data_IF_989730930898
#
_entry.id   IF_989730930898
#
_cell.length_a   1.000
_cell.length_b   1.000
_cell.length_c   1.000
_cell.angle_alpha   90.00
_cell.angle_beta   90.00
_cell.angle_gamma   90.00
#
_symmetry.space_group_name_H-M   'P 1'
#
loop_
_entity.id
_entity.type
_entity.pdbx_description
1 polymer ?
#
# COMPACT_ATOMS: atom_id res chain seq x y z
N UNK A 1 12.24 -8.45 -18.35
CA UNK A 1 11.94 -8.76 -17.03
C UNK A 1 10.13 -8.27 -18.15
N UNK A 2 9.26 -8.74 -17.80
CA UNK A 2 7.62 -8.35 -17.59
C UNK A 2 7.86 -6.57 -16.82
N UNK A 3 6.69 -5.77 -17.74
CA UNK A 3 6.57 -4.48 -17.32
C UNK A 3 5.58 -4.84 -16.10
N UNK A 4 5.52 -3.57 -15.23
CA UNK A 4 4.40 -3.51 -14.46
C UNK A 4 2.83 -3.29 -15.05
N UNK A 5 2.15 -3.70 -14.59
CA UNK A 5 0.54 -3.76 -15.39
C UNK A 5 -0.39 -2.63 -14.41
N UNK A 6 -0.72 -1.55 -15.03
CA UNK A 6 -2.05 -1.17 -14.74
C UNK A 6 -3.08 -1.76 -14.93
N UNK A 7 -4.29 -2.07 -14.16
CA UNK A 7 -5.31 -2.33 -14.68
C UNK A 7 -6.64 -1.16 -14.56
N UNK A 8 -7.29 -1.53 -15.21
CA UNK A 8 -8.53 -0.49 -14.91
C UNK A 8 -9.35 -0.24 -13.43
N UNK A 9 -9.84 0.81 -12.83
CA UNK A 9 -9.85 1.24 -11.85
C UNK A 9 -11.54 0.95 -11.39
N UNK A 10 -11.73 0.71 -10.28
CA UNK A 10 -13.01 -0.09 -9.34
C UNK A 10 -13.51 0.13 -8.94
N UNK A 11 -14.77 0.35 -8.30
CA UNK A 11 -14.86 0.89 -7.01
C UNK A 11 -14.99 -0.20 -6.20
N UNK A 12 -14.56 -0.30 -4.78
CA UNK A 12 -14.50 -1.13 -3.22
C UNK A 12 -15.31 -0.94 -2.53
N UNK A 13 -15.95 0.47 -2.64
CA UNK A 13 -16.85 0.94 -1.85
C UNK A 13 -17.91 1.70 -2.20
N UNK A 14 -18.77 2.24 -1.72
CA UNK A 14 -19.43 3.38 -2.27
C UNK A 14 -19.18 4.53 -2.75
N UNK A 15 -17.77 4.77 -2.10
CA UNK A 15 -17.29 6.37 -2.59
C UNK A 15 -15.73 6.06 -2.51
N UNK A 16 -15.10 4.64 -2.51
CA UNK A 16 -14.40 4.50 -2.82
C UNK A 16 -13.35 3.54 -3.74
N UNK A 17 -12.84 4.10 -4.91
CA UNK A 17 -12.00 3.53 -5.61
C UNK A 17 -10.45 2.93 -5.43
N UNK A 18 -10.51 1.88 -6.28
CA UNK A 18 -8.57 1.25 -6.53
C UNK A 18 -8.19 1.47 -8.06
N UNK A 19 -7.06 1.51 -7.87
CA UNK A 19 -5.85 1.96 -9.26
C UNK A 19 -5.31 1.02 -8.52
N UNK A 20 -5.68 -0.76 -9.55
CA UNK A 20 -4.53 -1.96 -9.06
C UNK A 20 -3.67 -1.83 -10.13
N UNK A 21 -2.33 -1.99 -9.66
CA UNK A 21 -1.34 -2.34 -10.83
C UNK A 21 -0.83 -3.88 -10.29
N UNK A 22 -0.48 -4.48 -10.76
CA UNK A 22 0.72 -6.02 -10.51
C UNK A 22 2.19 -5.87 -11.25
N UNK A 23 3.39 -5.84 -10.05
CA UNK A 23 4.64 -5.49 -10.29
C UNK A 23 4.79 -7.19 -10.80
N UNK A 24 5.28 -7.85 -11.54
CA UNK A 24 5.45 -9.17 -11.61
C UNK A 24 7.34 -9.22 -11.41
N UNK A 25 7.50 -10.11 -10.36
CA UNK A 25 8.62 -11.00 -9.70
C UNK A 25 9.19 -11.95 -10.07
N UNK A 26 10.12 -12.00 -11.23
CA UNK A 26 10.32 -13.09 -11.63
C UNK A 26 10.83 -14.34 -10.39
N UNK A 27 10.26 -15.77 -11.07
CA UNK A 27 10.20 -16.42 -9.99
C UNK A 27 9.45 -17.15 -8.98
N UNK A 28 8.50 -15.65 -8.28
CA UNK A 28 7.89 -14.97 -7.17
C UNK A 28 6.73 -15.53 -7.34
N UNK A 29 5.92 -14.45 -8.79
CA UNK A 29 4.93 -14.02 -9.07
C UNK A 29 4.14 -12.76 -9.33
N UNK A 30 3.41 -12.23 -8.57
CA UNK A 30 2.64 -10.80 -8.98
C UNK A 30 2.59 -9.93 -7.43
N UNK A 31 3.13 -8.96 -7.16
CA UNK A 31 3.36 -8.28 -6.54
C UNK A 31 1.76 -7.18 -6.38
N UNK A 32 0.95 -6.91 -5.83
CA UNK A 32 -0.39 -6.14 -6.08
C UNK A 32 0.64 -4.78 -5.86
N UNK A 33 0.40 -3.58 -6.16
CA UNK A 33 0.65 -2.10 -6.44
C UNK A 33 -0.52 -1.60 -6.10
N UNK A 34 -1.24 -0.70 -5.15
CA UNK A 34 -2.26 -0.13 -5.18
C UNK A 34 -2.41 1.09 -4.60
N UNK A 35 -3.49 1.89 -5.42
CA UNK A 35 -3.47 3.25 -4.88
C UNK A 35 -5.05 3.38 -4.87
N UNK A 36 -5.58 4.04 -3.93
CA UNK A 36 -7.24 4.49 -3.90
C UNK A 36 -7.65 5.92 -3.95
N UNK A 37 -8.55 6.09 -4.24
CA UNK A 37 -9.23 7.32 -4.60
C UNK A 37 -10.76 7.13 -3.61
N UNK A 38 -10.33 7.96 -2.21
CA UNK A 38 -11.73 8.58 -1.88
C UNK A 38 -12.32 9.46 -1.81
N UNK A 39 -13.44 9.49 -3.13
CA UNK A 39 -14.41 10.44 -3.30
C UNK A 39 -15.38 11.12 -1.60
N UNK A 40 -14.43 11.65 -0.77
CA UNK A 40 -15.32 12.76 -0.04
C UNK A 40 -15.41 13.99 -0.62
N UNK A 41 -16.02 14.88 0.32
CA UNK A 41 -16.61 15.65 -0.09
C UNK A 41 -15.17 16.94 -0.71
N UNK A 42 -13.76 16.46 0.46
CA UNK A 42 -12.90 17.06 -0.20
C UNK A 42 -11.77 15.55 -0.64
N UNK A 43 -12.09 15.22 -1.70
CA UNK A 43 -11.35 14.07 -2.17
C UNK A 43 -9.96 13.96 -1.96
N UNK A 44 -9.38 12.92 -1.52
CA UNK A 44 -8.33 12.15 -1.32
C UNK A 44 -7.75 11.24 -2.02
N UNK A 45 -6.61 11.41 -2.65
CA UNK A 45 -5.72 10.10 -3.10
C UNK A 45 -4.87 9.61 -2.80
N UNK A 46 -4.74 8.24 -2.21
CA UNK A 46 -3.73 7.76 -1.21
C UNK A 46 -2.66 6.78 -1.78
N UNK A 47 -1.75 7.71 -2.26
CA UNK A 47 -0.32 7.07 -2.82
C UNK A 47 -0.40 6.80 -4.26
N UNK A 48 0.59 7.03 -4.92
CA UNK A 48 0.64 7.54 -6.46
C UNK A 48 1.50 6.14 -7.53
N UNK A 49 1.27 4.95 -6.93
CA UNK A 49 2.18 4.24 -7.97
C UNK A 49 3.49 4.06 -8.00
N UNK A 50 3.90 3.31 -9.45
CA UNK A 50 5.36 3.14 -9.43
C UNK A 50 5.45 4.44 -10.77
N UNK A 51 6.92 4.63 -11.08
CA UNK A 51 7.17 5.81 -11.75
C UNK A 51 7.05 5.14 -13.38
N UNK A 52 7.24 4.02 -13.02
CA UNK A 52 7.52 3.50 -14.61
C UNK A 52 6.34 3.40 -15.28
N UNK A 53 5.42 3.35 -14.74
CA UNK A 53 3.91 3.59 -15.15
C UNK A 53 2.70 4.79 -14.57
N UNK A 54 3.69 5.81 -14.77
CA UNK A 54 3.14 7.19 -14.23
C UNK A 54 2.01 7.91 -15.34
N UNK A 55 2.30 7.53 -16.69
CA UNK A 55 1.50 7.95 -17.20
C UNK A 55 0.06 6.86 -17.71
N UNK A 56 -0.01 5.88 -17.14
CA UNK A 56 -0.86 4.92 -17.18
C UNK A 56 -1.67 4.98 -15.81
N UNK A 57 -0.83 5.83 -14.89
CA UNK A 57 -1.61 5.90 -13.38
C UNK A 57 -2.48 7.18 -13.54
N UNK A 58 -2.05 8.49 -14.14
CA UNK A 58 -2.46 9.89 -14.77
C UNK A 58 -3.97 9.83 -14.86
N UNK A 59 -3.50 8.51 -16.35
CA UNK A 59 -5.07 8.02 -16.89
C UNK A 59 -5.68 7.43 -16.42
N UNK A 60 -5.47 6.63 -15.67
CA UNK A 60 -6.51 5.72 -14.69
C UNK A 60 -7.01 6.78 -13.57
N UNK A 61 -6.34 7.72 -12.82
CA UNK A 61 -7.01 8.70 -12.03
C UNK A 61 -8.18 9.35 -12.60
N UNK A 62 -7.54 10.12 -14.00
CA UNK A 62 -8.29 10.96 -14.80
C UNK A 62 -9.77 9.79 -15.24
N UNK A 63 -9.98 8.92 -15.01
CA UNK A 63 -11.18 8.59 -15.45
C UNK A 63 -11.80 7.91 -13.66
N UNK A 64 -12.13 8.14 -12.55
CA UNK A 64 -12.32 8.40 -11.80
C UNK A 64 -12.40 9.85 -11.03
N UNK A 65 -11.50 10.29 -11.17
CA UNK A 65 -11.70 11.92 -10.64
C UNK A 65 -10.88 12.83 -11.55
N UNK A 66 -11.35 13.94 -12.23
CA UNK A 66 -10.75 15.53 -13.01
C UNK A 66 -8.89 15.48 -11.66
N UNK A 67 -8.07 15.50 -12.08
CA UNK A 67 -7.25 16.00 -11.16
C UNK A 67 -7.37 17.12 -10.05
N UNK A 68 -7.53 18.25 -11.00
CA UNK A 68 -8.03 19.86 -9.94
C UNK A 68 -8.82 19.53 -8.98
N UNK A 69 -9.88 18.28 -9.06
CA UNK A 69 -10.94 18.52 -7.92
C UNK A 69 -10.18 17.56 -6.47
N UNK A 70 -9.11 16.63 -6.82
CA UNK A 70 -8.88 16.49 -5.76
C UNK A 70 -8.27 17.73 -4.45
N UNK A 71 -8.33 17.19 -3.25
CA UNK A 71 -7.87 18.36 -2.10
C UNK A 71 -6.98 17.63 -1.28
N UNK A 72 -6.65 16.35 -1.46
CA UNK A 72 -5.67 15.21 -0.46
C UNK A 72 -5.12 14.45 -1.35
N UNK A 73 -3.52 14.39 -1.34
CA UNK A 73 -2.85 13.01 -1.41
C UNK A 73 -2.22 12.92 -0.31
N UNK A 74 -2.60 11.85 0.07
CA UNK A 74 -2.48 10.69 1.39
C UNK A 74 -1.12 10.05 1.31
N UNK A 75 0.34 10.43 1.41
CA UNK A 75 1.37 9.52 1.27
C UNK A 75 1.64 8.55 2.73
N UNK A 76 1.02 7.23 2.22
CA UNK A 76 1.26 6.64 3.34
C UNK A 76 2.97 6.20 3.71
N UNK A 77 4.20 6.09 2.91
CA UNK A 77 5.06 6.20 3.24
C UNK A 77 6.42 6.54 1.85
N UNK A 78 7.50 6.79 1.80
CA UNK A 78 8.13 7.75 0.75
C UNK A 78 9.22 6.51 -0.22
N UNK A 79 8.40 5.57 -0.14
CA UNK A 79 9.23 4.37 -1.11
C UNK A 79 8.68 4.76 -2.44
N UNK A 80 9.38 4.53 -3.79
CA UNK A 80 9.41 4.60 -4.94
C UNK A 80 7.94 3.56 -5.88
N UNK A 81 7.44 2.99 -5.12
CA UNK A 81 6.10 2.14 -5.36
C UNK A 81 5.05 3.06 -5.41
N UNK A 82 5.27 4.19 -4.05
CA UNK A 82 3.75 4.89 -3.31
C UNK A 82 4.39 6.30 -4.05
N UNK A 83 5.18 6.65 -4.74
CA UNK A 83 5.51 8.07 -5.01
C UNK A 83 5.56 8.20 -6.22
N UNK A 84 5.73 7.36 -7.21
CA UNK A 84 6.00 7.20 -8.91
C UNK A 84 5.32 8.33 -9.32
N UNK A 85 4.22 8.83 -9.25
CA UNK A 85 3.65 10.05 -9.95
C UNK A 85 3.46 11.21 -9.04
N UNK A 86 3.58 11.19 -7.85
CA UNK A 86 3.38 12.08 -6.84
C UNK A 86 3.40 13.75 -7.25
N UNK A 87 4.87 14.13 -7.81
CA UNK A 87 4.84 15.41 -8.95
C UNK A 87 3.98 15.69 -9.74
N UNK A 88 3.63 14.59 -10.80
CA UNK A 88 2.56 14.98 -11.57
C UNK A 88 1.38 15.32 -11.08
N UNK A 89 1.26 14.38 -9.93
CA UNK A 89 -0.46 14.94 -9.19
C UNK A 89 -0.54 15.84 -8.75
N UNK A 90 0.29 16.60 -8.01
CA UNK A 90 0.68 17.54 -7.24
C UNK A 90 0.79 19.03 -8.22
N UNK A 91 1.74 18.54 -9.01
CA UNK A 91 1.37 19.74 -10.63
C UNK A 91 -0.27 19.41 -11.11
N UNK A 92 -0.70 18.64 -11.43
CA UNK A 92 -2.55 18.67 -11.85
C UNK A 92 -3.37 18.87 -11.02
N UNK A 93 -3.02 18.72 -9.55
CA UNK A 93 -4.00 19.15 -8.48
C UNK A 93 -3.44 19.81 -7.72
N UNK A 94 -3.76 21.39 -8.25
CA UNK A 94 -2.77 22.74 -7.55
C UNK A 94 -3.37 22.80 -6.36
N UNK A 95 -4.88 22.50 -5.81
CA UNK A 95 -5.26 22.76 -4.79
C UNK A 95 -5.11 21.72 -3.62
N UNK A 96 -4.47 20.33 -4.42
CA UNK A 96 -3.99 19.40 -2.93
C UNK A 96 -3.33 19.61 -2.54
N UNK A 97 -3.44 19.26 -0.94
CA UNK A 97 -2.65 19.07 -0.27
C UNK A 97 -1.93 18.44 0.32
N UNK A 98 -0.73 17.98 0.39
CA UNK A 98 0.17 16.76 0.24
C UNK A 98 0.19 16.07 1.95
N UNK A 99 -0.44 15.55 2.88
CA UNK A 99 -0.58 14.52 3.85
C UNK A 99 0.05 13.69 3.69
N UNK A 100 1.59 13.25 4.83
CA UNK A 100 2.66 13.11 5.05
C UNK A 100 3.82 13.21 5.95
N UNK A 101 4.36 11.95 6.49
CA UNK A 101 5.12 12.23 7.23
C UNK A 101 6.22 13.06 7.01
N UNK A 102 6.64 13.80 8.49
CA UNK A 102 7.80 14.76 7.74
C UNK A 102 9.39 14.44 7.57
N UNK A 103 9.77 13.43 8.16
CA UNK A 103 10.58 12.76 7.41
C UNK A 103 10.49 12.53 6.26
N UNK A 104 9.43 11.69 5.80
CA UNK A 104 9.13 11.55 3.92
C UNK A 104 9.34 12.67 3.71
N UNK A 105 8.76 13.71 3.57
CA UNK A 105 8.53 15.37 3.41
C UNK A 105 10.16 15.48 2.97
N UNK A 106 11.07 15.46 4.08
CA UNK A 106 12.41 15.47 4.33
C UNK A 106 13.16 14.87 2.70
N UNK A 107 12.54 13.52 3.11
CA UNK A 107 13.56 12.66 1.75
C UNK A 107 13.26 13.35 0.48
N UNK A 108 12.21 12.65 0.13
CA UNK A 108 11.33 13.45 -1.17
C UNK A 108 12.29 14.71 -1.49
N UNK A 109 12.41 15.59 -0.51
CA UNK A 109 12.94 16.92 -0.78
C UNK A 109 14.26 16.27 -1.83
N UNK A 110 14.99 15.56 -1.02
CA UNK A 110 16.44 15.41 -1.80
C UNK A 110 16.06 15.28 -3.03
N UNK A 111 14.90 14.78 -3.95
CA UNK A 111 15.14 14.63 -5.13
C UNK A 111 14.08 15.57 -6.12
N UNK A 112 13.23 16.53 -5.42
CA UNK A 112 12.93 17.19 -6.14
C UNK A 112 12.19 18.45 -4.98
N UNK A 113 11.67 19.32 -5.32
CA UNK A 113 11.51 20.63 -4.42
C UNK A 113 9.87 20.70 -4.22
N UNK A 114 9.53 19.89 -3.37
CA UNK A 114 8.47 19.79 -3.11
C UNK A 114 7.64 20.87 -2.11
N UNK A 115 6.66 21.28 -2.76
CA UNK A 115 6.02 22.31 -2.21
C UNK A 115 5.57 22.71 -0.98
N UNK A 116 6.51 22.94 0.28
CA UNK A 116 6.01 23.12 1.67
C UNK A 116 4.71 23.78 1.83
N UNK A 117 4.42 24.80 1.64
CA UNK A 117 3.32 25.46 2.00
C UNK A 117 2.06 24.63 1.77
N UNK A 118 1.73 23.49 0.62
CA UNK A 118 0.90 22.46 0.20
C UNK A 118 1.26 21.38 1.69
N UNK A 119 2.15 21.40 2.46
CA UNK A 119 2.07 20.13 2.80
C UNK A 119 1.49 19.94 4.15
N UNK A 120 1.03 18.71 4.49
CA UNK A 120 0.51 18.69 6.24
C UNK A 120 0.92 17.27 7.05
N UNK A 121 2.04 17.96 7.76
CA UNK A 121 3.07 17.05 8.46
C UNK A 121 1.70 16.09 9.43
N UNK A 122 1.84 14.81 9.15
CA UNK A 122 0.97 13.77 10.27
C UNK A 122 1.71 13.13 10.75
N UNK A 123 1.46 12.34 11.92
CA UNK A 123 2.06 11.39 12.84
C UNK A 123 0.95 10.59 13.51
N UNK A 124 1.12 9.44 13.63
CA UNK A 124 0.43 8.43 14.06
C UNK A 124 -0.72 8.85 15.41
N UNK A 125 -2.21 8.89 15.37
CA UNK A 125 -3.00 9.41 16.06
C UNK A 125 -3.64 10.68 15.71
N UNK A 126 -3.18 11.53 14.59
CA UNK A 126 -3.27 12.90 13.86
C UNK A 126 -4.50 12.11 13.14
N UNK A 127 -5.35 13.53 12.84
CA UNK A 127 -6.51 12.93 12.03
C UNK A 127 -6.85 14.36 11.18
N UNK A 128 -7.38 14.31 9.95
CA UNK A 128 -7.52 15.26 9.24
C UNK A 128 -9.16 15.09 9.06
N UNK A 129 -9.88 16.04 9.04
CA UNK A 129 -10.89 16.37 8.27
C UNK A 129 -11.42 16.77 6.64
N UNK A 130 -11.80 15.82 6.05
CA UNK A 130 -12.15 15.56 4.64
C UNK A 130 -13.58 15.90 4.36
N UNK A 131 -14.22 16.86 5.23
CA UNK A 131 -15.09 17.25 4.46
C UNK A 131 -16.71 16.77 5.60
N UNK A 132 -16.67 15.47 4.92
CA UNK A 132 -17.87 14.88 5.36
C UNK A 132 -17.52 13.55 6.00
N UNK A 133 -16.00 12.77 6.53
CA UNK A 133 -15.60 12.37 7.62
C UNK A 133 -14.19 12.76 8.01
N UNK A 134 -14.09 11.97 8.98
CA UNK A 134 -12.23 11.80 9.29
C UNK A 134 -12.16 10.98 9.00
N UNK A 135 -10.34 11.31 8.72
CA UNK A 135 -9.20 10.18 8.42
C UNK A 135 -8.42 10.15 9.68
N UNK A 136 -8.18 8.91 10.52
CA UNK A 136 -7.07 8.82 11.33
C UNK A 136 -6.11 8.49 10.96
N UNK A 137 -4.92 8.98 11.06
CA UNK A 137 -3.31 8.84 10.40
C UNK A 137 -3.42 7.64 12.02
N UNK A 138 -3.07 6.17 11.66
CA UNK A 138 -2.71 5.13 11.98
C UNK A 138 -1.57 3.91 11.69
N UNK A 139 -0.63 4.03 12.61
CA UNK A 139 0.71 2.87 12.37
C UNK A 139 0.24 1.54 12.48
N UNK A 140 0.63 1.15 10.76
CA UNK A 140 0.28 -0.31 11.08
C UNK A 140 0.85 -1.22 11.67
N UNK A 141 0.47 -2.27 12.14
CA UNK A 141 1.17 -3.16 12.73
C UNK A 141 2.85 -3.63 12.26
N UNK A 142 2.91 -3.99 10.69
CA UNK A 142 4.13 -4.17 10.31
C UNK A 142 4.32 -3.04 9.14
N UNK A 143 5.17 -2.50 9.05
CA UNK A 143 5.85 -1.43 8.20
C UNK A 143 7.72 -1.92 8.10
N UNK A 144 8.19 -1.81 6.80
CA UNK A 144 9.41 -1.32 6.48
C UNK A 144 10.08 0.02 6.75
N UNK A 145 9.52 0.77 6.39
CA UNK A 145 9.82 2.09 6.51
C UNK A 145 9.38 3.10 7.89
N UNK A 146 10.15 3.53 8.30
CA UNK A 146 9.81 4.53 9.66
C UNK A 146 8.49 5.47 9.61
N UNK A 147 8.40 5.81 8.05
CA UNK A 147 7.69 7.27 7.64
C UNK A 147 5.95 6.55 7.16
N UNK A 148 6.05 5.26 7.88
CA UNK A 148 4.54 4.60 7.27
C UNK A 148 3.72 4.98 8.11
N UNK A 149 2.42 5.78 7.16
CA UNK A 149 1.11 5.95 8.04
C UNK A 149 0.14 5.30 7.54
N UNK A 150 -0.69 4.78 7.99
CA UNK A 150 -1.98 4.28 7.19
C UNK A 150 -3.46 4.76 7.56
N UNK A 151 -4.55 4.66 6.77
CA UNK A 151 -5.72 5.77 7.37
C UNK A 151 -6.54 5.00 7.63
N UNK A 152 -7.39 4.86 9.01
CA UNK A 152 -8.64 4.78 9.18
C UNK A 152 -9.87 5.40 9.25
N UNK A 153 -11.01 5.28 8.27
CA UNK A 153 -12.31 6.11 7.61
C UNK A 153 -13.10 5.54 8.47
N UNK A 154 -13.04 6.83 9.22
CA UNK A 154 -14.59 6.19 10.27
C UNK A 154 -16.04 5.94 9.91
N UNK A 155 -16.34 6.56 8.02
CA UNK A 155 -17.41 6.45 7.35
C UNK A 155 -17.16 5.16 7.00
N UNK A 156 -16.51 5.12 6.57
CA UNK A 156 -16.29 3.78 5.55
C UNK A 156 -16.16 2.27 6.30
N UNK A 157 -15.50 2.69 7.79
CA UNK A 157 -14.72 1.84 8.64
C UNK A 157 -13.83 1.21 8.20
N UNK A 158 -12.76 1.41 7.04
CA UNK A 158 -12.13 1.05 6.08
C UNK A 158 -10.22 1.59 6.74
N UNK A 159 -9.51 0.43 6.51
CA UNK A 159 -8.28 0.11 7.51
C UNK A 159 -6.98 0.76 6.10
N UNK A 160 -6.90 1.82 5.63
CA UNK A 160 -5.84 1.49 4.38
C UNK A 160 -4.25 1.35 5.14
N UNK A 161 -3.57 0.20 5.13
CA UNK A 161 -3.21 -0.25 6.26
C UNK A 161 -1.13 -0.06 4.92
N UNK A 162 -1.07 0.85 4.07
CA UNK A 162 0.19 0.64 3.67
C UNK A 162 0.53 -0.49 3.13
N UNK A 163 2.29 -1.15 3.39
CA UNK A 163 2.28 -2.39 2.91
C UNK A 163 1.97 -3.61 3.58
N UNK A 164 1.42 -3.13 4.82
CA UNK A 164 1.12 -4.07 5.89
C UNK A 164 -0.51 -4.89 4.95
N UNK A 165 0.23 -6.47 5.88
CA UNK A 165 -1.01 -7.32 4.94
C UNK A 165 -0.58 -7.63 3.80
N UNK A 166 0.16 -7.34 2.86
CA UNK A 166 0.95 -7.72 1.41
C UNK A 166 0.86 -9.15 1.33
N UNK A 167 0.81 -9.74 -0.18
CA UNK A 167 1.17 -10.89 -0.41
C UNK A 167 1.44 -11.06 -1.88
N UNK A 168 2.38 -11.31 -2.32
CA UNK A 168 3.02 -12.24 -3.83
C UNK A 168 2.02 -13.04 -3.84
N UNK A 169 1.53 -13.06 -4.99
CA UNK A 169 0.73 -13.98 -5.46
C UNK A 169 0.93 -14.90 -6.92
N UNK A 170 0.47 -15.95 -7.03
CA UNK A 170 0.81 -16.57 -8.18
C UNK A 170 0.01 -15.81 -9.52
N UNK A 171 -0.75 -14.94 -9.60
CA UNK A 171 -1.90 -14.22 -10.59
C UNK A 171 -2.62 -12.98 -9.67
N UNK A 172 -2.87 -12.38 -10.86
CA UNK A 172 -3.83 -11.11 -10.42
C UNK A 172 -4.79 -11.57 -10.15
N UNK A 173 -5.67 -10.78 -8.78
CA UNK A 173 -7.05 -11.02 -8.39
C UNK A 173 -7.65 -9.60 -8.31
N UNK A 174 -9.00 -9.91 -8.20
CA UNK A 174 -10.03 -8.21 -8.00
C UNK A 174 -10.35 -8.26 -6.50
N UNK A 175 -10.32 -9.64 -5.74
CA UNK A 175 -10.17 -9.13 -4.19
C UNK A 175 -9.40 -10.42 -3.41
N UNK A 176 -9.36 -10.34 -2.49
CA UNK A 176 -8.57 -11.42 -1.52
C UNK A 176 -9.49 -12.89 -1.50
N UNK A 177 -10.91 -12.61 -1.43
CA UNK A 177 -11.30 -13.66 -1.73
C UNK A 177 -11.46 -15.19 -2.61
N UNK A 178 -10.43 -14.37 -4.26
CA UNK A 178 -10.35 -14.92 -5.14
C UNK A 178 -9.21 -16.06 -5.29
N UNK A 179 -8.25 -15.68 -4.36
CA UNK A 179 -6.66 -16.39 -3.89
C UNK A 179 -7.31 -17.70 -2.65
N UNK A 180 -6.92 -18.78 -3.01
CA UNK A 180 -6.95 -19.76 -2.19
C UNK A 180 -6.02 -19.53 -0.77
N UNK A 181 -7.18 -19.81 0.19
CA UNK A 181 -6.96 -19.65 1.76
C UNK A 181 -5.17 -20.02 1.59
N UNK A 182 -4.65 -21.12 1.27
CA UNK A 182 -3.09 -21.70 1.82
C UNK A 182 -2.19 -20.73 0.95
N UNK A 183 -2.25 -19.89 -0.24
CA UNK A 183 -1.59 -19.33 -1.48
C UNK A 183 -1.49 -18.21 -0.19
N UNK A 184 -2.89 -17.37 -0.27
CA UNK A 184 -3.08 -16.19 0.80
C UNK A 184 -2.32 -16.04 1.55
N UNK A 185 -2.30 -17.00 2.59
CA UNK A 185 -1.51 -17.36 4.12
C UNK A 185 0.22 -17.48 3.54
N UNK A 186 0.18 -18.15 2.48
CA UNK A 186 1.85 -18.52 2.34
C UNK A 186 2.51 -16.40 1.87
N UNK A 187 1.90 -16.31 1.47
CA UNK A 187 1.70 -14.89 0.49
C UNK A 187 1.89 -13.92 1.51
N UNK A 188 0.83 -13.79 2.52
CA UNK A 188 1.20 -12.73 3.30
C UNK A 188 2.06 -12.70 4.33
N UNK A 189 2.77 -14.60 4.96
CA UNK A 189 3.65 -14.49 6.01
C UNK A 189 5.09 -14.56 5.45
N UNK A 190 5.06 -14.59 3.99
CA UNK A 190 6.25 -14.30 3.15
C UNK A 190 6.51 -12.78 2.99
N UNK A 191 5.84 -12.23 2.81
CA UNK A 191 6.46 -10.82 2.51
C UNK A 191 6.11 -9.81 4.14
N UNK A 192 5.85 -10.34 4.60
CA UNK A 192 5.40 -10.02 6.21
C UNK A 192 7.22 -10.15 6.31
N UNK A 193 7.48 -11.60 6.33
CA UNK A 193 9.19 -11.63 6.94
C UNK A 193 10.09 -10.93 6.29
N UNK A 194 9.59 -10.83 4.80
CA UNK A 194 10.74 -10.43 3.62
C UNK A 194 10.79 -9.39 3.49
N UNK A 195 9.78 -8.08 3.65
CA UNK A 195 9.45 -6.59 4.10
C UNK A 195 9.45 -5.79 5.02
N UNK A 196 9.31 -6.42 6.48
CA UNK A 196 9.56 -6.28 7.59
C UNK A 196 10.13 -7.12 8.41
N UNK A 197 11.72 -7.40 7.93
CA UNK A 197 12.57 -8.73 8.60
C UNK A 197 12.65 -8.61 10.18
N UNK A 198 12.45 -7.08 10.67
CA UNK A 198 12.63 -6.62 12.09
C UNK A 198 11.69 -7.30 12.85
N UNK A 199 10.66 -8.09 12.24
CA UNK A 199 9.34 -9.12 12.88
C UNK A 199 10.03 -10.62 13.58
N UNK A 200 10.89 -10.42 13.30
CA UNK A 200 11.82 -12.31 13.91
C UNK A 200 13.03 -11.16 15.28
N UNK A 201 13.01 -10.08 15.29
CA UNK A 201 13.79 -9.66 16.79
C UNK A 201 12.53 -9.33 17.38
N UNK A 202 11.36 -9.37 17.44
CA UNK A 202 10.37 -8.59 18.31
C UNK A 202 10.01 -9.95 19.29
N UNK A 203 9.61 -9.52 20.33
CA UNK A 203 8.80 -10.25 21.89
C UNK A 203 7.33 -10.47 21.06
N UNK A 204 7.10 -11.40 21.07
CA UNK A 204 5.66 -12.17 20.10
C UNK A 204 4.34 -11.65 20.82
N UNK A 205 4.28 -11.47 22.17
CA UNK A 205 3.39 -10.43 23.10
C UNK A 205 2.98 -9.16 23.31
N UNK A 206 4.61 -8.34 22.56
CA UNK A 206 4.61 -6.99 22.32
C UNK A 206 3.97 -7.16 20.75
N UNK A 207 4.62 -7.48 19.69
CA UNK A 207 3.94 -7.74 18.42
C UNK A 207 2.30 -7.47 18.88
N UNK A 208 1.81 -8.76 19.81
CA UNK A 208 0.20 -8.82 19.38
C UNK A 208 -0.66 -7.73 19.66
N UNK A 209 0.25 -6.90 21.26
CA UNK A 209 -0.34 -5.59 21.32
C UNK A 209 -0.42 -4.57 19.95
N UNK A 210 0.44 -4.62 18.95
CA UNK A 210 0.20 -3.77 18.04
C UNK A 210 -1.49 -4.37 17.36
N UNK A 211 -0.87 -5.55 17.15
CA UNK A 211 -2.60 -6.33 16.52
C UNK A 211 -3.64 -6.13 17.18
N UNK A 212 -3.57 -5.83 18.06
CA UNK A 212 -4.56 -6.01 19.23
C UNK A 212 -5.21 -4.47 18.97
N UNK A 213 -4.38 -3.29 18.57
CA UNK A 213 -5.13 -1.86 18.24
C UNK A 213 -5.89 -2.20 16.87
N UNK A 214 -5.56 -2.80 15.75
CA UNK A 214 -6.22 -2.92 14.84
C UNK A 214 -7.59 -3.21 15.30
N UNK A 215 -7.33 -4.44 16.11
CA UNK A 215 -8.60 -5.11 16.12
C UNK A 215 -9.92 -4.16 17.09
N UNK A 216 -9.14 -3.27 17.95
CA UNK A 216 -10.03 -2.20 18.70
C UNK A 216 -10.97 -1.01 17.86
N UNK A 217 -9.59 -0.88 16.18
CA UNK A 217 -10.77 0.10 15.18
C UNK A 217 -11.96 -0.90 14.83
N UNK A 218 -11.40 -2.04 14.90
CA UNK A 218 -12.92 -2.73 14.01
C UNK A 218 -13.20 -2.95 12.90
N UNK A 219 -12.12 -2.70 11.40
CA UNK A 219 -11.90 -2.29 10.57
C UNK A 219 -13.04 -2.96 9.97
N UNK A 220 -14.02 -2.94 8.92
CA UNK A 220 -15.11 -3.48 7.69
C UNK A 220 -14.08 -4.00 6.46
N UNK A 221 -12.96 -3.48 6.24
CA UNK A 221 -12.24 -3.62 4.94
C UNK A 221 -10.96 -3.27 5.10
N UNK A 222 -10.08 -3.54 4.63
CA UNK A 222 -8.89 -3.45 4.39
C UNK A 222 -8.55 -3.65 3.33
N UNK A 223 -7.74 -2.20 3.16
CA UNK A 223 -6.72 -1.97 1.79
C UNK A 223 -5.42 -1.88 1.99
N UNK A 224 -4.50 -2.47 1.92
CA UNK A 224 -3.27 -2.74 1.30
C UNK A 224 -2.69 -2.07 0.10
N UNK A 225 -1.69 -1.84 0.20
CA UNK A 225 -0.82 -1.50 -1.26
C UNK A 225 -0.56 -3.11 -2.10
N UNK A 226 -0.75 -3.82 -1.04
CA UNK A 226 -0.11 -5.07 -1.63
C UNK A 226 -0.64 -6.39 -1.59
N UNK A 227 -1.83 -6.02 -1.57
CA UNK A 227 -3.06 -7.43 -1.20
C UNK A 227 -4.19 -6.38 -1.83
N UNK A 228 -5.22 -7.37 -3.28
CA UNK A 228 -6.15 -7.20 -3.43
C UNK A 228 -7.55 -6.69 -2.16
N UNK A 229 -8.16 -5.60 -2.12
CA UNK A 229 -9.03 -5.57 -1.21
C UNK A 229 -9.75 -6.83 -0.89
N UNK A 230 -9.70 -6.63 0.54
CA UNK A 230 -9.95 -7.97 1.52
C UNK A 230 -11.00 -7.33 2.87
N UNK A 231 -12.41 -7.55 2.09
CA UNK A 231 -13.93 -7.28 3.31
C UNK A 231 -13.89 -8.10 3.97
N UNK A 232 -13.75 -8.66 5.72
CA UNK A 232 -14.05 -8.82 6.23
C UNK A 232 -13.13 -9.44 6.61
N UNK A 233 -11.92 -9.52 6.07
CA UNK A 233 -10.66 -10.20 6.15
C UNK A 233 -9.90 -10.13 7.49
N UNK A 234 -10.16 -9.07 8.37
CA UNK A 234 -9.87 -8.70 9.35
C UNK A 234 -8.81 -9.34 10.27
N UNK A 235 -9.54 -10.15 10.58
CA UNK A 235 -9.24 -10.92 11.56
C UNK A 235 -8.69 -12.20 11.03
N UNK A 236 -9.00 -12.73 10.29
CA UNK A 236 -8.04 -13.92 9.10
C UNK A 236 -6.38 -13.06 8.82
N UNK A 237 -6.47 -12.02 8.69
CA UNK A 237 -5.35 -11.25 8.15
C UNK A 237 -4.51 -11.17 9.35
N UNK A 238 -4.77 -10.64 10.64
CA UNK A 238 -4.34 -10.47 12.21
C UNK A 238 -3.86 -11.54 12.73
N UNK A 239 -4.62 -12.98 12.15
CA UNK A 239 -3.94 -14.31 12.90
C UNK A 239 -2.84 -14.89 12.01
N UNK A 240 -2.88 -14.12 10.57
CA UNK A 240 -1.50 -14.38 10.12
C UNK A 240 -0.48 -13.62 9.80
N UNK A 241 -0.70 -12.72 10.80
CA UNK A 241 0.44 -11.62 11.05
C UNK A 241 1.03 -12.39 12.44
N UNK A 242 0.54 -12.43 13.22
CA UNK A 242 0.32 -13.16 14.74
C UNK A 242 1.49 -14.23 14.92
N UNK A 243 1.26 -14.86 13.54
CA UNK A 243 2.60 -16.49 13.53
C UNK A 243 3.76 -15.99 12.55
N UNK A 244 3.97 -15.03 12.30
CA UNK A 244 5.19 -14.50 11.54
C UNK A 244 6.16 -14.04 12.71
N UNK A 245 6.57 -13.49 13.88
CA UNK A 245 7.50 -13.79 14.61
C UNK A 245 8.35 -14.99 14.21
N UNK A 246 7.69 -15.78 14.65
CA UNK A 246 7.73 -17.15 14.60
C UNK A 246 8.19 -18.24 13.76
N UNK A 247 7.72 -17.44 12.44
CA UNK A 247 7.57 -18.37 11.18
C UNK A 247 9.23 -18.79 10.74
N UNK A 248 9.23 -19.40 9.69
CA UNK A 248 10.84 -19.38 8.92
C UNK A 248 10.50 -18.09 8.43
N UNK A 249 12.31 -17.39 8.68
CA UNK A 249 12.47 -15.59 7.91
C UNK A 249 12.67 -16.04 6.13
N UNK A 250 11.74 -15.59 5.60
CA UNK A 250 11.70 -15.32 4.15
C UNK A 250 13.50 -14.86 3.53
N UNK A 251 13.99 -15.06 3.26
CA UNK A 251 15.83 -15.01 2.81
C UNK A 251 15.43 -15.27 1.09
N UNK A 252 15.97 -13.58 1.17
CA UNK A 252 15.93 -13.09 -0.56
C UNK A 252 16.54 -13.68 -1.54
N UNK A 253 16.38 -14.01 -2.62
CA UNK A 253 17.47 -14.51 -3.69
C UNK A 253 18.36 -13.94 -4.07
N UNK A 254 19.16 -15.48 -3.80
CA UNK A 254 21.38 -14.27 -3.98
C UNK A 254 21.63 -14.72 -5.38
N UNK A 255 22.50 -14.59 -5.82
CA UNK A 255 23.91 -14.09 -6.59
C UNK A 255 23.24 -15.86 -7.61
N UNK A 256 22.86 -16.90 -7.00
CA UNK A 256 23.17 -18.35 -7.96
C UNK A 256 21.52 -18.37 -8.40
N UNK A 257 20.75 -17.76 -7.72
CA UNK A 257 19.24 -17.88 -8.13
C UNK A 257 19.35 -16.71 -9.34
N UNK A 258 19.58 -15.66 -9.06
CA UNK A 258 19.88 -14.44 -10.56
C UNK A 258 20.29 -15.85 -11.45
N UNK A 259 21.28 -16.64 -11.52
CA UNK A 259 22.30 -17.07 -12.49
C UNK A 259 21.20 -17.91 -13.34
N UNK A 260 20.67 -18.67 -12.45
CA UNK A 260 19.88 -19.72 -12.91
C UNK A 260 18.45 -19.49 -13.54
N UNK A 261 17.86 -17.95 -13.01
CA UNK A 261 16.88 -17.38 -13.89
C UNK A 261 16.99 -16.63 -15.29
N UNK A 262 18.36 -16.33 -15.51
CA UNK A 262 18.89 -15.82 -15.71
C UNK A 262 19.41 -17.23 -17.41
N UNK A 263 19.28 -18.20 -16.90
CA UNK A 263 20.13 -19.46 -17.48
C UNK A 263 18.89 -20.17 -18.53
N UNK A 264 17.53 -20.02 -17.43
CA UNK A 264 16.44 -20.33 -17.74
C UNK A 264 15.74 -19.49 -18.91
N UNK A 265 15.67 -18.13 -18.78
CA UNK A 265 15.47 -16.80 -19.89
C UNK A 265 16.10 -16.97 -20.92
N UNK A 266 17.32 -17.65 -21.22
CA UNK A 266 18.08 -18.03 -22.53
C UNK A 266 17.90 -19.47 -22.90
N UNK A 267 17.27 -20.17 -22.31
CA UNK A 267 17.27 -21.70 -22.97
C UNK A 267 15.42 -21.97 -23.61
N UNK A 268 14.77 -20.50 -23.17
CA UNK A 268 13.07 -20.28 -24.16
C UNK A 268 13.08 -19.21 -24.93
N UNK A 269 14.39 -18.20 -25.46
CA UNK A 269 14.14 -18.32 -26.49
C UNK A 269 15.09 -19.30 -27.93
#
# INVERSE_FOLDING_TARGET
MDKPTIFEPYPVGPDIYILPAYFPIPGLGFLPVNAFVIKAKEPVLVDTGMAIESEAFMQALASIIDPPDLRWVWLTHDDAEHTGSLQKVLDAAPKARLAANSLAVLRLSTAWPVPLPRVYWLNSGDSIRVGDRQLTAVRPPMFDNPTTIGIYDDRSEAFFSADCFGAILPSPARQADEVPEGVLAQGVISWASGDSPWVHLVEPGVFRQGLDRIRQLAPKMIFSAHLPPAPGKTEPLLELLARVPTSTPFITPNQAALEQLLAQMQGES
#
